data_IF_592834638758
#
_entry.id   IF_592834638758
#
_cell.length_a   1.000
_cell.length_b   1.000
_cell.length_c   1.000
_cell.angle_alpha   90.00
_cell.angle_beta   90.00
_cell.angle_gamma   90.00
#
_symmetry.space_group_name_H-M   'P 1'
#
loop_
_entity.id
_entity.type
_entity.pdbx_description
1 polymer ?
#
# COMPACT_ATOMS: atom_id res chain seq x y z
N UNK A 1 39.74 -61.18 -89.62
CA UNK A 1 39.43 -61.14 -88.54
C UNK A 1 39.89 -59.81 -87.79
N UNK A 2 40.64 -59.35 -88.02
CA UNK A 2 41.42 -58.02 -87.32
C UNK A 2 40.45 -56.89 -87.14
N UNK A 3 39.70 -56.18 -87.97
CA UNK A 3 38.94 -55.55 -87.70
C UNK A 3 37.62 -55.70 -87.25
N UNK A 4 36.97 -56.51 -86.93
CA UNK A 4 35.81 -56.97 -85.73
C UNK A 4 35.99 -56.50 -84.38
N UNK A 5 37.27 -57.51 -84.37
CA UNK A 5 37.84 -57.25 -82.62
C UNK A 5 37.98 -55.89 -82.80
N UNK A 6 38.89 -55.29 -83.74
CA UNK A 6 38.82 -53.86 -83.02
C UNK A 6 37.48 -53.00 -82.87
N UNK A 7 36.54 -53.24 -83.67
CA UNK A 7 35.03 -52.46 -83.28
C UNK A 7 34.76 -52.90 -82.03
N UNK A 8 34.75 -54.37 -81.45
CA UNK A 8 34.25 -54.68 -80.27
C UNK A 8 35.49 -54.06 -79.21
N UNK A 9 36.35 -54.20 -79.33
CA UNK A 9 37.23 -53.27 -78.48
C UNK A 9 36.75 -52.03 -78.14
N UNK A 10 36.53 -51.09 -79.01
CA UNK A 10 36.08 -49.94 -79.23
C UNK A 10 34.31 -49.86 -78.31
N UNK A 11 33.81 -50.35 -78.88
CA UNK A 11 32.65 -51.04 -78.21
C UNK A 11 32.81 -50.85 -76.53
N UNK A 12 33.71 -51.87 -75.95
CA UNK A 12 33.92 -52.20 -75.03
C UNK A 12 34.40 -51.02 -73.61
N UNK A 13 35.31 -50.45 -74.99
CA UNK A 13 35.77 -48.97 -74.45
C UNK A 13 35.01 -48.15 -74.46
N UNK A 14 34.00 -47.79 -74.73
CA UNK A 14 32.94 -46.46 -75.07
C UNK A 14 31.74 -46.98 -73.75
N UNK A 15 31.10 -48.48 -73.77
CA UNK A 15 30.58 -48.77 -72.74
C UNK A 15 31.21 -48.63 -71.18
N UNK A 16 32.45 -49.05 -70.95
CA UNK A 16 33.40 -48.73 -69.96
C UNK A 16 33.44 -46.99 -69.53
N UNK A 17 33.95 -46.24 -70.40
CA UNK A 17 33.71 -44.87 -70.41
C UNK A 17 32.40 -44.54 -70.39
N UNK A 18 31.45 -44.82 -70.55
CA UNK A 18 29.85 -44.34 -70.20
C UNK A 18 29.70 -44.93 -68.75
N UNK A 19 29.83 -45.78 -68.23
CA UNK A 19 29.99 -46.31 -67.02
C UNK A 19 30.47 -45.66 -66.13
N UNK A 20 31.85 -45.38 -66.21
CA UNK A 20 33.21 -44.61 -65.16
C UNK A 20 32.31 -43.26 -65.09
N UNK A 21 32.15 -42.67 -66.40
CA UNK A 21 31.12 -41.45 -66.63
C UNK A 21 29.71 -41.62 -65.57
N UNK A 22 28.78 -42.67 -65.47
CA UNK A 22 27.67 -42.40 -64.81
C UNK A 22 28.08 -42.08 -63.31
N UNK A 23 28.83 -43.04 -63.08
CA UNK A 23 29.59 -43.62 -61.61
C UNK A 23 29.97 -42.06 -60.98
N UNK A 24 31.04 -41.54 -62.11
CA UNK A 24 31.35 -40.00 -61.84
C UNK A 24 30.49 -38.95 -61.02
N UNK A 25 29.59 -38.85 -62.17
CA UNK A 25 27.64 -38.94 -61.87
C UNK A 25 27.16 -39.05 -60.74
N UNK A 26 26.72 -39.69 -60.25
CA UNK A 26 26.43 -40.59 -59.54
C UNK A 26 26.86 -40.45 -58.16
N UNK A 27 28.45 -40.18 -57.83
CA UNK A 27 29.16 -39.89 -56.67
C UNK A 27 28.97 -38.41 -56.71
N UNK A 28 28.87 -37.84 -57.96
CA UNK A 28 29.09 -35.62 -57.38
C UNK A 28 27.45 -35.73 -57.16
N UNK A 29 26.28 -36.24 -57.60
CA UNK A 29 25.21 -36.33 -57.06
C UNK A 29 24.96 -36.19 -56.00
N UNK A 30 25.31 -37.44 -55.55
CA UNK A 30 25.04 -37.53 -54.02
C UNK A 30 26.24 -36.82 -53.09
N UNK A 31 27.63 -36.34 -53.26
CA UNK A 31 28.37 -35.34 -52.47
C UNK A 31 27.26 -34.34 -52.94
N UNK A 32 26.89 -33.93 -53.58
CA UNK A 32 25.68 -32.44 -53.58
C UNK A 32 24.55 -32.44 -53.46
N UNK A 33 24.21 -33.90 -53.03
CA UNK A 33 22.89 -33.99 -51.91
C UNK A 33 23.02 -34.02 -50.59
N UNK A 34 24.04 -34.55 -50.34
CA UNK A 34 24.72 -34.19 -49.06
C UNK A 34 25.27 -33.27 -48.53
N UNK A 35 25.83 -32.00 -48.83
CA UNK A 35 26.21 -30.56 -48.87
C UNK A 35 24.59 -29.88 -48.80
N UNK A 36 24.19 -30.22 -49.71
CA UNK A 36 22.70 -28.88 -49.48
C UNK A 36 21.99 -29.70 -48.47
N UNK A 37 21.60 -31.33 -48.26
CA UNK A 37 20.82 -31.53 -47.42
C UNK A 37 21.50 -30.88 -45.93
N UNK A 38 22.79 -30.96 -45.82
CA UNK A 38 23.51 -30.41 -44.28
C UNK A 38 23.45 -28.53 -44.18
N UNK A 39 23.53 -28.34 -45.67
CA UNK A 39 23.31 -26.55 -45.62
C UNK A 39 21.72 -26.27 -44.99
N UNK A 40 20.62 -27.00 -45.80
CA UNK A 40 19.38 -26.31 -45.02
C UNK A 40 19.34 -27.06 -44.00
N UNK A 41 19.50 -28.01 -43.14
CA UNK A 41 19.43 -28.86 -41.89
C UNK A 41 20.07 -28.06 -40.66
N UNK A 42 21.36 -27.48 -41.23
CA UNK A 42 22.11 -26.60 -40.24
C UNK A 42 21.42 -25.19 -40.37
N UNK A 43 20.88 -24.43 -41.45
CA UNK A 43 19.99 -23.47 -41.65
C UNK A 43 18.79 -23.60 -40.45
N UNK A 44 17.92 -24.15 -40.63
CA UNK A 44 16.83 -24.66 -39.88
C UNK A 44 17.19 -24.94 -38.36
N UNK A 45 17.95 -25.65 -38.02
CA UNK A 45 19.02 -25.55 -36.62
C UNK A 45 19.22 -24.55 -36.32
N UNK A 46 20.19 -23.22 -36.75
CA UNK A 46 20.36 -22.05 -36.76
C UNK A 46 18.85 -21.06 -35.87
N UNK A 47 17.78 -21.69 -36.86
CA UNK A 47 16.39 -21.22 -36.42
C UNK A 47 15.84 -21.43 -35.11
N UNK A 48 16.40 -22.66 -34.98
CA UNK A 48 15.57 -23.49 -33.69
C UNK A 48 16.14 -22.92 -32.65
N UNK A 49 17.62 -22.72 -33.13
CA UNK A 49 18.68 -22.33 -31.81
C UNK A 49 18.04 -20.95 -31.35
N UNK A 50 17.94 -20.18 -32.42
CA UNK A 50 17.68 -18.66 -31.66
C UNK A 50 16.33 -18.54 -31.36
N UNK A 51 15.14 -19.49 -32.27
CA UNK A 51 13.97 -18.81 -31.31
C UNK A 51 13.95 -19.51 -29.39
N UNK A 52 14.36 -20.99 -29.56
CA UNK A 52 14.45 -21.05 -28.09
C UNK A 52 15.26 -20.41 -27.57
N UNK A 53 16.46 -20.07 -27.75
CA UNK A 53 17.18 -18.74 -26.45
C UNK A 53 16.08 -17.96 -26.70
N UNK A 54 14.90 -17.01 -27.39
CA UNK A 54 14.56 -16.32 -27.08
C UNK A 54 13.40 -16.57 -26.20
N UNK A 55 12.82 -17.81 -26.45
CA UNK A 55 11.95 -18.31 -24.94
C UNK A 55 12.39 -18.56 -23.71
N UNK A 56 13.52 -19.21 -23.77
CA UNK A 56 14.10 -19.11 -22.53
C UNK A 56 14.57 -17.85 -21.60
N UNK A 57 14.71 -16.56 -22.46
CA UNK A 57 15.29 -15.62 -22.17
C UNK A 57 13.75 -14.86 -21.50
N UNK A 58 12.80 -15.58 -22.78
CA UNK A 58 11.31 -14.56 -21.57
C UNK A 58 10.76 -15.62 -20.91
N UNK A 59 10.98 -17.25 -20.58
CA UNK A 59 10.57 -17.64 -19.00
C UNK A 59 11.22 -17.33 -18.08
N UNK A 60 12.85 -16.95 -18.03
CA UNK A 60 13.16 -16.21 -17.09
C UNK A 60 12.75 -14.72 -16.53
N UNK A 61 12.64 -14.03 -17.78
CA UNK A 61 12.22 -12.85 -17.11
C UNK A 61 10.24 -13.05 -16.82
N UNK A 62 9.74 -13.68 -17.12
CA UNK A 62 8.73 -14.14 -16.56
C UNK A 62 8.19 -14.41 -15.05
N UNK A 63 9.58 -15.81 -14.54
CA UNK A 63 9.92 -16.17 -13.72
C UNK A 63 10.68 -14.83 -12.71
N UNK A 64 11.06 -13.86 -12.99
CA UNK A 64 11.69 -12.98 -12.31
C UNK A 64 10.23 -11.86 -11.73
N UNK A 65 9.44 -11.73 -12.79
CA UNK A 65 8.22 -10.81 -12.65
C UNK A 65 6.85 -11.60 -11.82
N UNK A 66 7.09 -12.83 -12.11
CA UNK A 66 6.06 -13.64 -11.03
C UNK A 66 6.87 -13.84 -9.43
N UNK A 67 7.74 -13.77 -9.58
CA UNK A 67 8.51 -13.87 -8.04
C UNK A 67 8.54 -12.41 -7.96
N UNK A 68 8.73 -11.48 -8.29
CA UNK A 68 8.35 -9.97 -7.89
C UNK A 68 7.42 -9.68 -7.47
N UNK A 69 5.56 -10.19 -7.83
CA UNK A 69 4.65 -9.64 -7.54
C UNK A 69 3.94 -10.91 -6.63
N UNK A 70 4.82 -11.72 -6.34
CA UNK A 70 4.59 -12.69 -5.31
C UNK A 70 5.06 -12.18 -3.79
N UNK A 71 6.02 -11.15 -4.30
CA UNK A 71 6.54 -10.71 -2.63
C UNK A 71 5.88 -9.28 -2.38
N UNK A 72 6.30 -9.15 -3.61
CA UNK A 72 4.64 -7.39 -3.36
C UNK A 72 3.39 -7.88 -2.97
N UNK A 73 2.70 -8.70 -2.94
CA UNK A 73 1.26 -9.22 -2.58
C UNK A 73 1.43 -9.52 -0.87
N UNK A 74 2.67 -10.47 -0.85
CA UNK A 74 3.04 -10.29 0.45
C UNK A 74 3.26 -9.43 1.30
N UNK A 75 4.15 -8.55 0.61
CA UNK A 75 4.15 -7.19 1.30
C UNK A 75 3.12 -6.46 1.90
N UNK A 76 2.15 -6.15 0.85
CA UNK A 76 0.83 -5.39 1.00
C UNK A 76 0.07 -6.40 1.85
N UNK A 77 -0.49 -7.38 2.04
CA UNK A 77 -1.16 -8.35 2.93
C UNK A 77 -0.36 -7.70 4.59
N UNK A 78 0.92 -8.14 4.76
CA UNK A 78 1.78 -7.23 5.73
C UNK A 78 1.55 -6.31 6.32
N UNK A 79 0.87 -5.37 5.03
CA UNK A 79 0.59 -3.40 5.55
C UNK A 79 -0.81 -3.70 5.92
N UNK A 80 -1.93 -4.18 5.26
CA UNK A 80 -3.16 -4.16 5.79
C UNK A 80 -3.19 -5.14 7.04
N UNK A 81 -2.55 -6.30 7.50
CA UNK A 81 -2.88 -6.37 8.54
C UNK A 81 -2.26 -5.64 9.80
N UNK A 82 -1.37 -4.84 9.68
CA UNK A 82 -0.74 -3.60 10.37
C UNK A 82 -1.74 -2.47 10.47
N UNK A 83 -2.31 -2.39 8.96
CA UNK A 83 -3.50 -1.13 9.55
C UNK A 83 -4.99 -1.63 10.32
N UNK A 84 -4.83 -2.86 10.16
CA UNK A 84 -6.41 -3.51 11.00
C UNK A 84 -5.54 -3.60 12.13
N UNK A 85 -4.60 -3.89 12.89
CA UNK A 85 -4.37 -3.43 13.91
C UNK A 85 -4.37 -2.08 14.54
N UNK A 86 -3.95 -1.61 13.99
CA UNK A 86 -3.95 -0.10 14.13
C UNK A 86 -5.66 0.22 14.57
N UNK A 87 -6.66 -0.13 13.59
CA UNK A 87 -7.77 0.44 13.61
C UNK A 87 -8.58 -0.30 15.18
N UNK A 88 -8.14 -1.74 14.89
CA UNK A 88 -8.39 -2.38 16.83
C UNK A 88 -7.88 -1.57 17.64
N UNK A 89 -6.89 -0.97 17.77
CA UNK A 89 -6.43 -0.33 18.97
C UNK A 89 -6.42 1.30 19.19
N UNK A 90 -7.28 1.63 17.97
CA UNK A 90 -8.06 3.24 17.98
C UNK A 90 -9.32 2.60 18.33
N UNK A 91 -10.24 1.88 18.29
CA UNK A 91 -11.34 0.83 18.66
C UNK A 91 -11.01 0.85 20.26
N UNK A 92 -10.24 0.47 20.59
CA UNK A 92 -10.51 -0.39 21.73
C UNK A 92 -9.72 0.91 23.07
N UNK A 93 -9.30 2.44 22.08
CA UNK A 93 -9.05 3.11 23.13
C UNK A 93 -10.55 3.63 22.85
N UNK A 94 -10.98 4.16 22.11
CA UNK A 94 -12.45 4.50 22.29
C UNK A 94 -13.28 4.02 23.13
N UNK A 95 -13.66 3.01 23.14
CA UNK A 95 -14.12 2.07 23.96
C UNK A 95 -13.86 2.70 25.73
N UNK A 96 -12.66 2.35 26.02
CA UNK A 96 -12.06 3.17 26.73
C UNK A 96 -12.39 4.27 27.42
N UNK A 97 -12.07 5.60 26.49
CA UNK A 97 -12.36 6.51 27.03
C UNK A 97 -13.73 6.93 27.44
N UNK A 98 -14.87 6.02 26.25
CA UNK A 98 -16.10 6.02 26.42
C UNK A 98 -16.93 5.45 27.97
N UNK A 99 -16.35 4.59 28.29
CA UNK A 99 -16.52 3.93 29.40
C UNK A 99 -15.70 4.70 31.02
N UNK A 100 -14.94 5.58 30.52
CA UNK A 100 -14.61 6.86 31.70
C UNK A 100 -15.60 7.74 31.68
N UNK A 101 -15.98 8.41 30.60
CA UNK A 101 -17.06 9.51 30.18
C UNK A 101 -18.19 8.73 30.95
N UNK A 102 -18.82 7.77 30.73
CA UNK A 102 -19.89 7.18 31.24
C UNK A 102 -19.46 7.01 33.16
N UNK A 103 -18.34 7.13 33.44
CA UNK A 103 -18.59 7.42 34.91
C UNK A 103 -18.46 9.25 35.60
N UNK A 104 -19.47 9.57 36.16
CA UNK A 104 -19.68 11.02 36.14
C UNK A 104 -18.73 11.96 36.89
N UNK A 105 -18.22 10.57 38.24
CA UNK A 105 -17.17 11.34 38.99
C UNK A 105 -15.68 11.67 38.68
N UNK A 106 -15.24 10.99 37.69
CA UNK A 106 -14.10 11.23 36.90
C UNK A 106 -14.19 12.20 35.53
N UNK A 107 -15.56 12.20 34.93
CA UNK A 107 -15.81 12.46 33.49
C UNK A 107 -16.10 14.23 33.90
N UNK A 108 -16.82 14.41 34.91
CA UNK A 108 -17.31 15.91 35.52
C UNK A 108 -16.10 17.06 35.70
N UNK A 109 -15.09 16.84 36.61
CA UNK A 109 -13.38 17.42 36.89
C UNK A 109 -13.02 17.45 35.61
N UNK A 110 -12.86 16.55 34.64
CA UNK A 110 -12.23 16.39 33.30
C UNK A 110 -12.82 17.48 32.23
N UNK A 111 -14.19 17.19 32.10
CA UNK A 111 -15.08 18.54 31.37
C UNK A 111 -14.87 19.85 32.04
N UNK A 112 -14.56 20.30 33.39
CA UNK A 112 -14.49 21.71 33.53
C UNK A 112 -13.18 21.81 33.01
N UNK A 113 -12.37 21.27 33.28
CA UNK A 113 -10.57 21.53 32.94
C UNK A 113 -10.49 21.40 31.09
N UNK A 114 -11.16 20.73 30.60
CA UNK A 114 -11.28 21.08 29.17
C UNK A 114 -12.19 22.14 28.76
N UNK A 115 -13.11 22.57 29.57
CA UNK A 115 -13.28 24.03 28.75
C UNK A 115 -12.41 25.36 29.42
N UNK A 116 -11.72 25.19 30.57
CA UNK A 116 -10.93 25.82 31.06
C UNK A 116 -9.97 26.53 29.81
N UNK A 117 -9.43 24.68 29.44
CA UNK A 117 -8.41 24.89 28.58
C UNK A 117 -8.89 25.32 27.16
N UNK A 118 -9.86 25.35 27.00
CA UNK A 118 -10.34 26.11 25.59
C UNK A 118 -10.79 27.61 25.67
N UNK A 119 -11.17 28.17 27.00
CA UNK A 119 -11.27 29.28 27.33
C UNK A 119 -9.89 29.87 26.65
N UNK A 120 -8.72 29.87 27.78
CA UNK A 120 -7.44 30.16 27.89
C UNK A 120 -7.14 30.17 26.15
N UNK A 121 -7.36 29.37 25.19
CA UNK A 121 -6.71 29.51 23.98
C UNK A 121 -7.75 30.74 23.26
N UNK A 122 -8.74 30.86 23.29
CA UNK A 122 -9.89 31.54 22.80
C UNK A 122 -10.06 33.01 23.54
N UNK A 123 -9.70 33.21 24.38
CA UNK A 123 -9.15 34.46 25.32
C UNK A 123 -10.22 35.26 24.98
N UNK A 124 -11.77 35.20 25.01
CA UNK A 124 -13.03 36.17 24.51
C UNK A 124 -14.06 35.86 24.64
N UNK A 125 -15.32 36.43 24.81
CA UNK A 125 -16.39 35.90 24.83
C UNK A 125 -16.95 34.63 24.14
N UNK A 126 -17.47 33.71 24.74
CA UNK A 126 -17.39 32.01 24.24
C UNK A 126 -19.17 31.55 24.20
N UNK A 127 -19.05 30.97 23.40
CA UNK A 127 -19.93 29.78 22.99
C UNK A 127 -19.78 28.48 23.46
N UNK A 128 -19.76 27.84 24.44
CA UNK A 128 -19.58 26.25 24.91
C UNK A 128 -20.67 25.40 24.16
N UNK A 129 -20.51 24.87 23.13
CA UNK A 129 -20.91 24.06 22.22
C UNK A 129 -20.83 21.93 23.21
N UNK A 130 -21.50 21.53 23.60
CA UNK A 130 -21.69 20.09 24.35
C UNK A 130 -22.58 19.37 23.72
N UNK A 131 -22.15 17.71 24.34
CA UNK A 131 -23.49 16.88 24.37
C UNK A 131 -24.81 17.39 24.90
N UNK A 132 -25.76 17.04 24.65
CA UNK A 132 -26.86 17.01 25.26
C UNK A 132 -26.81 16.76 26.62
N UNK A 133 -26.48 15.63 26.91
CA UNK A 133 -26.15 14.63 28.14
C UNK A 133 -25.33 15.57 29.08
N UNK A 134 -24.54 16.13 28.56
CA UNK A 134 -23.51 17.21 29.24
C UNK A 134 -24.22 18.67 29.37
N UNK A 135 -25.17 19.27 29.18
CA UNK A 135 -25.68 20.06 29.12
C UNK A 135 -25.82 20.73 30.82
N UNK A 136 -26.69 20.20 31.48
CA UNK A 136 -26.92 20.73 32.42
C UNK A 136 -25.57 20.43 33.30
N UNK A 137 -24.85 19.85 33.45
CA UNK A 137 -23.27 20.38 34.07
C UNK A 137 -22.56 21.10 33.75
N UNK A 138 -22.68 21.70 32.32
CA UNK A 138 -22.05 22.35 31.74
C UNK A 138 -22.60 23.90 31.99
N UNK A 139 -23.88 24.10 31.85
CA UNK A 139 -24.37 25.58 32.46
C UNK A 139 -24.55 25.65 33.99
N UNK A 140 -24.24 24.56 34.61
CA UNK A 140 -24.10 24.94 36.40
C UNK A 140 -23.01 25.14 36.47
N UNK A 141 -21.76 25.11 35.92
CA UNK A 141 -20.32 25.48 35.82
C UNK A 141 -20.22 26.72 35.61
N UNK A 142 -20.61 27.59 34.80
CA UNK A 142 -20.65 29.00 33.91
C UNK A 142 -20.15 29.44 35.11
N UNK A 143 -21.09 30.21 36.11
CA UNK A 143 -20.53 31.16 36.85
C UNK A 143 -19.18 31.07 37.55
N UNK A 144 -18.82 29.71 37.88
CA UNK A 144 -17.59 29.36 38.49
C UNK A 144 -16.36 29.59 37.35
N UNK A 145 -16.29 28.99 36.05
CA UNK A 145 -15.91 29.20 35.01
C UNK A 145 -15.58 30.83 34.51
N UNK A 146 -16.32 31.68 34.35
CA UNK A 146 -16.13 32.99 34.79
C UNK A 146 -15.80 33.73 35.53
N UNK A 147 -15.84 33.22 37.05
CA UNK A 147 -15.13 33.65 37.92
C UNK A 147 -13.73 33.62 37.91
N UNK A 148 -13.24 32.36 37.85
CA UNK A 148 -11.71 31.56 37.55
C UNK A 148 -11.54 32.28 36.78
N UNK A 149 -11.55 32.50 35.19
CA UNK A 149 -11.24 33.13 34.46
C UNK A 149 -11.07 34.70 34.39
N UNK A 150 -11.97 35.19 35.12
CA UNK A 150 -11.66 36.78 36.05
C UNK A 150 -10.25 36.53 36.90
N UNK A 151 -10.18 35.95 37.53
CA UNK A 151 -9.36 35.63 38.82
C UNK A 151 -8.01 34.83 37.57
N UNK A 152 -7.99 34.62 36.99
CA UNK A 152 -6.34 34.08 36.08
C UNK A 152 -6.24 34.74 35.08
N UNK A 153 -7.20 36.12 34.42
CA UNK A 153 -6.31 36.80 33.22
C UNK A 153 -6.53 38.22 33.81
N UNK A 154 -7.23 38.68 34.75
CA UNK A 154 -8.13 39.66 35.00
C UNK A 154 -9.15 40.74 33.78
N UNK A 155 -9.86 39.76 33.34
CA UNK A 155 -10.47 40.28 31.83
C UNK A 155 -12.23 39.69 31.98
N UNK A 156 -12.84 40.08 32.47
CA UNK A 156 -14.49 39.56 32.21
C UNK A 156 -14.74 39.48 31.01
N UNK A 157 -14.99 37.62 31.06
CA UNK A 157 -15.91 37.42 29.54
C UNK A 157 -17.43 36.47 29.79
N UNK A 158 -18.28 36.70 28.66
CA UNK A 158 -19.45 36.08 28.46
C UNK A 158 -19.26 35.06 28.03
N UNK A 159 -20.06 33.70 29.22
CA UNK A 159 -19.72 32.78 28.14
C UNK A 159 -21.63 32.08 28.12
N UNK A 160 -21.62 31.51 27.21
CA UNK A 160 -22.86 31.25 26.84
C UNK A 160 -23.17 29.76 26.22
N UNK A 161 -24.14 28.95 26.49
CA UNK A 161 -24.32 27.21 25.99
C UNK A 161 -24.96 27.08 24.60
N UNK A 162 -24.21 26.37 24.30
CA UNK A 162 -25.20 26.73 22.64
C UNK A 162 -26.22 25.87 22.40
N UNK A 163 -27.23 26.21 21.65
CA UNK A 163 -28.36 24.88 21.14
C UNK A 163 -28.09 23.91 20.46
N UNK A 164 -27.19 24.09 19.83
CA UNK A 164 -26.96 23.14 18.86
C UNK A 164 -25.90 21.85 19.76
N UNK A 165 -26.25 21.17 19.73
CA UNK A 165 -25.60 19.93 20.22
C UNK A 165 -24.66 18.95 19.34
N UNK A 166 -23.55 18.64 20.16
CA UNK A 166 -22.38 17.95 19.77
C UNK A 166 -22.86 16.40 19.75
N UNK A 167 -22.93 15.78 18.57
CA UNK A 167 -22.98 14.23 18.04
C UNK A 167 -22.30 13.47 19.23
N UNK A 168 -23.11 12.52 19.87
CA UNK A 168 -22.31 11.79 21.16
C UNK A 168 -21.70 10.82 20.38
N UNK A 169 -21.81 10.22 19.47
CA UNK A 169 -21.04 9.13 19.14
C UNK A 169 -19.99 9.78 17.82
N UNK A 170 -19.73 10.88 17.69
CA UNK A 170 -18.59 11.69 17.12
C UNK A 170 -17.54 12.14 18.09
N UNK A 171 -17.91 12.99 18.91
CA UNK A 171 -17.48 13.63 19.79
C UNK A 171 -16.96 12.53 21.42
N UNK A 172 -17.65 11.72 21.33
CA UNK A 172 -17.46 10.64 22.55
C UNK A 172 -17.64 11.15 24.27
N UNK A 173 -17.52 12.76 24.39
CA UNK A 173 -17.21 13.43 25.28
C UNK A 173 -16.76 14.93 25.02
N UNK A 174 -16.49 15.59 25.60
CA UNK A 174 -16.33 17.27 25.49
C UNK A 174 -16.70 18.17 25.07
N UNK A 175 -16.29 18.95 24.91
CA UNK A 175 -16.69 20.02 23.93
C UNK A 175 -16.07 20.84 22.79
N UNK A 176 -16.68 21.77 22.50
CA UNK A 176 -16.17 22.80 21.22
C UNK A 176 -16.78 24.18 21.61
N UNK A 177 -15.70 24.91 21.94
CA UNK A 177 -15.98 26.31 22.51
C UNK A 177 -15.84 27.17 21.14
N UNK A 178 -16.70 27.94 21.03
CA UNK A 178 -16.50 28.97 19.83
C UNK A 178 -16.10 30.45 20.46
N UNK A 179 -15.68 31.54 19.26
CA UNK A 179 -15.77 32.58 20.03
C UNK A 179 -17.02 33.40 19.44
N UNK A 180 -18.02 34.03 20.33
CA UNK A 180 -19.04 34.81 19.96
C UNK A 180 -19.19 35.15 18.95
N UNK A 181 -18.28 35.76 17.70
CA UNK A 181 -18.55 35.61 16.37
C UNK A 181 -18.34 34.79 15.65
N UNK A 182 -18.32 33.52 15.96
CA UNK A 182 -17.96 32.17 15.26
C UNK A 182 -16.29 32.10 14.62
N UNK A 183 -15.69 33.07 14.81
CA UNK A 183 -14.21 33.51 14.33
C UNK A 183 -12.91 32.76 14.54
N UNK A 184 -12.74 31.91 16.02
CA UNK A 184 -11.63 30.88 16.66
C UNK A 184 -12.66 29.76 17.33
N UNK A 185 -12.67 28.58 16.80
CA UNK A 185 -13.22 27.48 17.04
C UNK A 185 -11.67 26.77 18.15
N UNK A 186 -11.89 26.18 18.96
CA UNK A 186 -11.52 25.69 20.24
C UNK A 186 -12.44 23.92 20.14
N UNK A 187 -12.21 23.00 19.08
CA UNK A 187 -12.10 21.69 19.18
C UNK A 187 -11.56 20.93 20.63
N UNK A 188 -12.25 20.07 21.47
CA UNK A 188 -11.23 20.19 22.68
C UNK A 188 -12.52 18.61 22.96
N UNK A 189 -12.98 18.19 21.91
CA UNK A 189 -13.51 16.42 22.02
C UNK A 189 -12.92 15.66 22.40
N UNK A 190 -13.10 14.66 22.62
CA UNK A 190 -12.26 13.54 23.34
C UNK A 190 -12.04 12.85 21.77
N UNK A 191 -12.81 12.70 20.92
CA UNK A 191 -12.22 12.05 19.88
C UNK A 191 -11.59 12.91 19.03
N UNK A 192 -11.28 14.17 19.07
CA UNK A 192 -10.70 15.30 18.66
C UNK A 192 -9.11 15.00 19.01
N UNK A 193 -9.12 14.96 20.54
CA UNK A 193 -7.88 14.92 21.33
C UNK A 193 -7.21 13.61 21.17
N UNK A 194 -7.98 12.48 20.87
CA UNK A 194 -7.62 11.26 20.70
C UNK A 194 -7.19 11.15 19.34
N UNK A 195 -7.07 11.66 18.27
CA UNK A 195 -7.06 11.73 17.08
C UNK A 195 -5.69 12.42 16.90
N UNK A 196 -5.34 13.23 17.39
CA UNK A 196 -4.59 14.45 17.54
C UNK A 196 -3.41 13.90 17.88
N UNK A 197 -3.82 13.23 19.30
CA UNK A 197 -2.70 12.15 19.74
C UNK A 197 -2.20 10.61 19.20
N UNK A 198 -3.30 10.29 18.70
CA UNK A 198 -2.72 8.97 17.37
C UNK A 198 -1.78 9.48 16.83
N UNK A 199 -1.88 10.49 15.52
CA UNK A 199 -1.07 11.22 14.76
C UNK A 199 -0.06 11.47 15.27
N UNK A 200 0.10 12.52 16.23
CA UNK A 200 1.34 12.92 16.84
C UNK A 200 2.62 11.87 17.47
N UNK A 201 1.70 10.71 17.88
CA UNK A 201 2.23 9.37 18.71
C UNK A 201 2.80 8.27 17.82
N UNK A 202 2.15 8.58 16.43
CA UNK A 202 2.07 7.66 15.11
C UNK A 202 3.69 6.89 15.40
N UNK A 203 4.42 7.27 15.08
CA UNK A 203 5.78 6.99 15.35
C UNK A 203 6.16 5.90 16.44
N UNK A 204 5.68 6.81 17.90
CA UNK A 204 5.81 5.59 19.22
C UNK A 204 5.33 4.50 18.97
N UNK A 205 3.68 4.59 18.57
CA UNK A 205 3.30 3.53 18.99
C UNK A 205 3.71 2.62 17.82
N UNK A 206 3.53 2.77 16.70
CA UNK A 206 4.51 1.78 15.64
C UNK A 206 5.75 1.30 15.59
N UNK A 207 6.10 2.13 16.30
CA UNK A 207 7.66 1.52 17.48
C UNK A 207 7.33 0.35 17.92
N UNK A 208 6.52 0.53 18.99
CA UNK A 208 6.47 -0.61 20.27
C UNK A 208 5.37 -1.50 19.52
N UNK A 209 4.57 -1.51 18.96
CA UNK A 209 3.67 -2.87 18.17
C UNK A 209 4.50 -3.39 17.15
N UNK A 210 5.37 -3.18 16.16
CA UNK A 210 5.75 -3.64 15.22
C UNK A 210 7.79 -3.76 15.55
N UNK A 211 7.99 -3.25 16.31
CA UNK A 211 9.52 -3.79 16.71
C UNK A 211 9.92 -4.85 17.23
N UNK A 212 10.21 -5.66 17.16
CA UNK A 212 10.79 -7.30 17.93
C UNK A 212 11.30 -6.52 18.88
N UNK A 213 12.72 -4.99 19.11
CA UNK A 213 13.06 -4.74 20.17
C UNK A 213 12.80 -3.62 20.95
N UNK A 214 11.20 -3.56 20.98
CA UNK A 214 10.57 -2.68 21.72
C UNK A 214 10.91 -3.22 23.03
N UNK A 215 11.61 -2.14 23.94
CA UNK A 215 11.26 -2.63 25.20
C UNK A 215 9.55 -2.75 25.93
N UNK A 216 9.28 -3.85 26.17
CA UNK A 216 7.79 -3.71 26.74
C UNK A 216 7.81 -2.58 28.27
#
# INVERSE_FOLDING_TARGET
MSEARQIQSMIDFIEREAQEKAEELEAAAQEEYDVEKMRLVEAEKAKIRAMAEKKLKQVDVDRRVARANFSKVQRMRVMEERARTMEKLHEQTRQKIVAMVNNPSQYKPMLVRLIHQSLMSIRTDAVVQCRKEDEAEVAREIPELERWYKEKTGATISIQTSKTYLNTAEAWGGVVVKSTDGRVVCNNTLSYRTKTCFDEQLPTVRFHLFNPEAPL
#
